data_IF_980796184121
#
_entry.id   IF_980796184121
#
_cell.length_a   1.000
_cell.length_b   1.000
_cell.length_c   1.000
_cell.angle_alpha   90.00
_cell.angle_beta   90.00
_cell.angle_gamma   90.00
#
_symmetry.space_group_name_H-M   'P 1'
#
loop_
_entity.id
_entity.type
_entity.pdbx_description
1 polymer ?
#
# COMPACT_ATOMS: atom_id res chain seq x y z
N UNK A 1 -26.16 24.65 -57.73
CA UNK A 1 -25.83 23.35 -56.96
C UNK A 1 -24.34 23.06 -55.97
N UNK A 2 -24.18 23.14 -55.07
CA UNK A 2 -23.10 23.35 -54.09
C UNK A 2 -23.75 23.11 -52.94
N UNK A 3 -23.77 21.61 -52.81
CA UNK A 3 -23.83 20.97 -50.56
C UNK A 3 -22.74 20.94 -50.69
N UNK A 4 -22.81 21.51 -49.04
CA UNK A 4 -21.75 21.38 -48.04
C UNK A 4 -20.88 20.27 -47.96
N UNK A 5 -19.51 19.63 -48.03
CA UNK A 5 -18.55 19.00 -46.89
C UNK A 5 -17.93 19.59 -46.02
N UNK A 6 -18.61 19.83 -44.73
CA UNK A 6 -17.67 19.55 -43.54
C UNK A 6 -18.25 18.82 -42.60
N UNK A 7 -17.74 18.03 -41.86
CA UNK A 7 -18.04 17.20 -41.05
C UNK A 7 -16.84 16.03 -41.07
N UNK A 8 -17.24 15.92 -39.74
CA UNK A 8 -16.08 14.61 -38.92
C UNK A 8 -14.79 14.55 -39.62
N UNK A 9 -13.88 15.11 -37.94
CA UNK A 9 -12.36 15.06 -37.66
C UNK A 9 -12.28 14.87 -36.03
N UNK A 10 -13.96 15.40 -35.42
CA UNK A 10 -13.89 16.21 -33.79
C UNK A 10 -14.28 14.84 -32.79
N UNK A 11 -14.91 14.04 -33.21
CA UNK A 11 -15.78 13.10 -32.78
C UNK A 11 -14.86 11.55 -31.87
N UNK A 12 -14.34 11.54 -33.07
CA UNK A 12 -13.46 9.49 -33.11
C UNK A 12 -12.47 10.08 -31.93
N UNK A 13 -11.62 10.95 -31.78
CA UNK A 13 -10.76 11.40 -30.56
C UNK A 13 -10.91 11.74 -29.43
N UNK A 14 -12.75 12.46 -29.45
CA UNK A 14 -12.80 12.15 -28.26
C UNK A 14 -13.59 10.89 -27.56
N UNK A 15 -14.16 10.21 -28.34
CA UNK A 15 -14.28 8.70 -27.69
C UNK A 15 -13.48 8.20 -27.54
N UNK A 16 -12.60 7.62 -28.46
CA UNK A 16 -11.05 7.31 -28.24
C UNK A 16 -10.92 7.43 -26.66
N UNK A 17 -10.53 9.05 -26.16
CA UNK A 17 -9.60 9.36 -25.09
C UNK A 17 -10.36 9.26 -24.41
N UNK A 18 -11.93 9.22 -24.18
CA UNK A 18 -12.68 7.96 -23.36
C UNK A 18 -12.57 7.46 -22.88
N UNK A 19 -12.87 6.26 -23.69
CA UNK A 19 -12.37 4.71 -23.45
C UNK A 19 -10.83 4.03 -23.22
N UNK A 20 -9.91 5.02 -23.53
CA UNK A 20 -8.78 4.97 -22.94
C UNK A 20 -8.96 5.34 -20.96
N UNK A 21 -9.19 6.87 -20.93
CA UNK A 21 -9.44 6.89 -19.62
C UNK A 21 -9.84 5.55 -18.84
N UNK A 22 -11.34 5.42 -19.38
CA UNK A 22 -11.89 4.52 -18.73
C UNK A 22 -11.20 3.06 -18.11
N UNK A 23 -10.47 2.35 -19.28
CA UNK A 23 -9.53 1.47 -19.02
C UNK A 23 -8.45 1.70 -18.05
N UNK A 24 -7.90 3.25 -18.20
CA UNK A 24 -6.97 3.30 -16.93
C UNK A 24 -7.40 3.38 -15.49
N UNK A 25 -8.65 3.82 -15.40
CA UNK A 25 -9.02 3.87 -14.05
C UNK A 25 -9.62 2.63 -13.26
N UNK A 26 -10.46 1.63 -14.59
CA UNK A 26 -10.43 0.17 -14.02
C UNK A 26 -9.51 -0.85 -13.70
N UNK A 27 -8.36 -0.70 -14.39
CA UNK A 27 -7.48 -0.97 -14.39
C UNK A 27 -6.13 -0.84 -13.15
N UNK A 28 -5.93 0.57 -12.78
CA UNK A 28 -5.89 1.20 -11.37
C UNK A 28 -6.49 0.65 -10.14
N UNK A 29 -7.84 0.67 -10.35
CA UNK A 29 -8.50 0.07 -9.22
C UNK A 29 -8.74 -1.42 -8.97
N UNK A 30 -8.67 -2.31 -10.07
CA UNK A 30 -7.75 -3.37 -10.30
C UNK A 30 -6.61 -3.62 -9.11
N UNK A 31 -5.71 -2.75 -9.68
CA UNK A 31 -4.42 -2.96 -9.30
C UNK A 31 -4.22 -2.79 -7.90
N UNK A 32 -5.23 -1.71 -7.03
CA UNK A 32 -5.64 -0.95 -5.58
C UNK A 32 -5.54 -2.39 -4.59
N UNK A 33 -7.53 -3.10 -5.53
CA UNK A 33 -7.59 -4.24 -5.07
C UNK A 33 -6.82 -5.45 -4.83
N UNK A 34 -6.21 -5.65 -6.39
CA UNK A 34 -5.04 -6.67 -5.50
C UNK A 34 -3.81 -6.31 -4.85
N UNK A 35 -3.48 -4.90 -4.79
CA UNK A 35 -2.32 -4.52 -3.89
C UNK A 35 -2.91 -5.30 -2.61
N UNK A 36 -4.18 -4.57 -2.12
CA UNK A 36 -4.62 -4.82 -0.97
C UNK A 36 -4.69 -6.36 -0.15
N UNK A 37 -5.40 -7.25 -1.72
CA UNK A 37 -4.90 -8.62 -1.68
C UNK A 37 -3.88 -9.56 -1.25
N UNK A 38 -2.88 -8.49 -1.89
CA UNK A 38 -1.48 -9.47 -2.22
C UNK A 38 -0.70 -9.39 -0.99
N UNK A 39 -1.14 -8.05 -0.26
CA UNK A 39 -0.74 -7.81 1.51
C UNK A 39 -1.60 -8.75 2.20
N UNK A 40 -2.91 -9.43 1.75
CA UNK A 40 -3.53 -9.68 2.41
C UNK A 40 -3.19 -11.29 2.58
N UNK A 41 -3.00 -12.35 1.34
CA UNK A 41 -2.40 -13.41 0.96
C UNK A 41 -1.33 -14.01 1.62
N UNK A 42 -0.54 -12.25 1.63
CA UNK A 42 0.91 -12.64 1.78
C UNK A 42 1.13 -13.18 3.61
N UNK A 43 -0.03 -12.25 4.33
CA UNK A 43 0.02 -12.65 5.43
C UNK A 43 -0.54 -13.88 6.23
N UNK A 44 -1.43 -14.22 5.60
CA UNK A 44 -2.11 -15.83 5.61
C UNK A 44 -1.13 -16.64 5.40
N UNK A 45 -0.43 -16.76 3.75
CA UNK A 45 0.84 -17.21 3.78
C UNK A 45 1.76 -17.48 4.79
N UNK A 46 2.09 -16.45 5.52
CA UNK A 46 3.23 -16.39 6.45
C UNK A 46 2.26 -17.13 7.67
N UNK A 47 1.06 -17.13 8.39
CA UNK A 47 0.96 -17.71 8.82
C UNK A 47 0.56 -19.34 8.88
N UNK A 48 0.69 -20.03 7.50
CA UNK A 48 0.19 -21.06 7.07
C UNK A 48 1.97 -21.74 7.22
N UNK A 49 2.69 -20.57 7.19
CA UNK A 49 3.89 -21.78 6.52
C UNK A 49 4.14 -21.70 8.25
N UNK A 50 3.79 -20.99 9.55
CA UNK A 50 4.65 -20.53 11.01
C UNK A 50 4.03 -22.10 11.22
N UNK A 51 2.81 -22.41 10.90
CA UNK A 51 2.36 -23.55 11.49
C UNK A 51 2.55 -25.09 10.92
N UNK A 52 3.10 -24.97 9.62
CA UNK A 52 3.15 -26.00 8.60
C UNK A 52 4.98 -26.16 8.52
N UNK A 53 5.62 -25.24 8.60
CA UNK A 53 7.04 -25.39 8.61
C UNK A 53 7.73 -26.60 9.37
N UNK A 54 7.35 -26.83 10.74
CA UNK A 54 7.99 -28.24 11.52
C UNK A 54 7.59 -29.30 10.17
N UNK A 55 6.85 -29.75 9.71
CA UNK A 55 6.20 -30.62 9.06
C UNK A 55 7.45 -30.64 7.63
N UNK A 56 7.54 -29.81 6.96
CA UNK A 56 7.87 -30.08 5.80
C UNK A 56 9.48 -29.13 5.37
N UNK A 57 10.11 -28.49 6.31
CA UNK A 57 11.30 -27.68 5.88
C UNK A 57 12.24 -28.51 6.52
N UNK A 58 13.50 -29.01 5.42
CA UNK A 58 14.52 -29.68 6.04
C UNK A 58 15.08 -28.96 7.16
N UNK A 59 15.72 -29.31 8.25
CA UNK A 59 16.65 -29.17 9.16
C UNK A 59 17.99 -28.33 8.34
N UNK A 60 18.64 -27.28 8.81
CA UNK A 60 19.57 -27.03 8.40
C UNK A 60 19.69 -25.55 7.29
N UNK A 61 18.43 -25.55 6.90
CA UNK A 61 18.09 -24.66 5.39
C UNK A 61 19.15 -23.42 5.43
N UNK A 62 19.83 -22.59 4.64
CA UNK A 62 20.23 -21.39 4.72
C UNK A 62 18.76 -20.47 4.59
N UNK A 63 19.26 -19.09 5.29
CA UNK A 63 18.76 -17.90 5.58
C UNK A 63 17.67 -18.15 4.07
N UNK A 64 16.18 -18.24 4.78
CA UNK A 64 14.82 -17.12 3.49
C UNK A 64 15.87 -16.01 2.44
N UNK A 65 15.22 -16.64 1.47
CA UNK A 65 15.32 -15.80 -0.16
C UNK A 65 15.56 -14.34 0.27
N UNK A 66 14.27 -14.12 0.84
CA UNK A 66 13.81 -12.35 1.61
C UNK A 66 14.90 -12.00 2.47
N UNK A 67 15.58 -12.74 3.71
CA UNK A 67 16.53 -12.35 4.32
C UNK A 67 17.83 -12.26 3.15
N UNK A 68 18.21 -12.63 2.74
CA UNK A 68 19.38 -12.68 1.62
C UNK A 68 18.86 -11.40 0.81
N UNK A 69 17.66 -11.09 0.50
CA UNK A 69 17.37 -10.07 -0.50
C UNK A 69 17.80 -8.54 0.31
N UNK A 70 17.13 -8.67 1.84
CA UNK A 70 17.17 -7.68 2.63
C UNK A 70 18.93 -7.54 3.18
N UNK A 71 19.32 -8.40 3.09
CA UNK A 71 20.93 -8.46 3.20
C UNK A 71 21.57 -7.80 2.03
N UNK A 72 21.47 -7.86 1.03
CA UNK A 72 22.08 -7.39 0.01
C UNK A 72 21.59 -5.84 -0.58
N UNK A 73 20.67 -5.32 -0.38
CA UNK A 73 19.96 -4.25 -0.13
C UNK A 73 20.44 -3.26 0.62
N UNK A 74 20.97 -3.99 2.32
CA UNK A 74 21.79 -3.55 3.31
C UNK A 74 23.16 -3.37 2.63
N UNK A 75 23.82 -4.22 1.77
CA UNK A 75 25.20 -4.12 1.60
C UNK A 75 25.20 -3.10 0.79
N UNK A 76 24.10 -2.72 -0.36
CA UNK A 76 24.05 -1.88 -1.30
C UNK A 76 24.67 -0.70 -0.67
N UNK A 77 24.38 0.40 0.92
CA UNK A 77 24.63 1.28 1.91
C UNK A 77 25.27 1.31 2.44
N UNK A 78 26.64 0.38 2.80
CA UNK A 78 27.47 -0.05 3.57
C UNK A 78 27.46 -0.89 4.82
N UNK A 79 26.39 -1.03 4.76
CA UNK A 79 26.14 -2.11 5.91
C UNK A 79 26.15 -3.72 5.53
N UNK A 80 27.37 -3.76 5.87
CA UNK A 80 28.05 -5.57 5.62
C UNK A 80 27.33 -6.45 6.51
N UNK A 81 26.88 -6.32 8.04
CA UNK A 81 26.28 -7.10 8.85
C UNK A 81 25.24 -6.87 9.54
N UNK A 82 24.13 -7.32 9.30
CA UNK A 82 22.85 -7.00 10.01
C UNK A 82 22.59 -8.15 11.05
N UNK A 83 22.50 -7.47 12.49
CA UNK A 83 21.58 -8.64 13.31
C UNK A 83 20.53 -9.51 12.97
N UNK A 84 20.36 -10.85 13.47
CA UNK A 84 19.33 -11.59 13.45
C UNK A 84 18.09 -10.82 13.19
N UNK A 85 17.70 -10.50 14.19
CA UNK A 85 16.50 -9.65 14.33
C UNK A 85 16.51 -8.62 13.01
N UNK A 86 17.42 -7.39 12.87
CA UNK A 86 17.35 -6.77 11.45
C UNK A 86 16.99 -7.63 10.63
N UNK A 87 17.51 -8.93 10.26
CA UNK A 87 17.94 -9.51 8.99
C UNK A 87 16.17 -10.24 8.86
N UNK A 88 15.67 -10.91 10.14
CA UNK A 88 14.10 -11.51 9.87
C UNK A 88 13.10 -10.33 9.67
N UNK A 89 13.10 -8.98 10.45
CA UNK A 89 12.51 -7.77 10.14
C UNK A 89 12.91 -7.48 8.57
N UNK A 90 13.56 -7.56 7.63
CA UNK A 90 14.04 -6.75 6.72
C UNK A 90 13.79 -7.88 5.60
N UNK A 91 13.82 -9.49 5.95
CA UNK A 91 13.25 -10.06 5.29
C UNK A 91 11.42 -10.41 5.45
N UNK A 92 10.65 -10.25 5.98
CA UNK A 92 9.35 -9.54 6.03
C UNK A 92 9.03 -8.28 5.18
N UNK A 93 9.77 -7.63 5.58
CA UNK A 93 9.49 -6.66 4.95
C UNK A 93 9.38 -6.38 3.19
N UNK A 94 10.33 -7.13 2.18
CA UNK A 94 10.76 -8.27 1.01
C UNK A 94 9.57 -9.03 1.00
N UNK A 95 9.40 -9.41 1.66
CA UNK A 95 8.13 -10.38 1.48
C UNK A 95 6.70 -9.96 1.17
N UNK A 96 6.71 -8.83 1.77
CA UNK A 96 5.12 -8.21 2.25
C UNK A 96 5.35 -7.27 1.33
N UNK A 97 6.06 -6.68 0.65
CA UNK A 97 6.63 -5.77 -0.87
C UNK A 97 5.98 -6.54 -1.72
N UNK A 98 6.64 -7.88 -1.92
CA UNK A 98 6.64 -7.95 -3.33
C UNK A 98 5.06 -9.06 -3.11
N UNK A 99 4.56 -9.63 -2.30
CA UNK A 99 3.19 -10.01 -2.35
C UNK A 99 2.18 -8.73 -2.53
N UNK A 100 2.35 -7.77 -2.40
CA UNK A 100 1.70 -6.13 -2.52
C UNK A 100 1.91 -5.88 -3.74
N UNK A 101 2.92 -5.89 -4.58
CA UNK A 101 3.56 -5.83 -5.80
C UNK A 101 2.93 -7.03 -6.84
N UNK A 102 3.20 -7.93 -6.28
CA UNK A 102 2.39 -9.52 -7.27
C UNK A 102 0.95 -9.40 -7.51
N UNK A 103 0.38 -9.06 -6.05
CA UNK A 103 -0.86 -8.67 -5.98
C UNK A 103 -1.50 -7.70 -6.90
N UNK A 104 -0.90 -6.29 -7.19
CA UNK A 104 -1.67 -5.00 -7.52
C UNK A 104 -1.08 -5.97 -9.00
N UNK A 105 -0.22 -6.48 -9.88
CA UNK A 105 -0.61 -6.74 -11.03
C UNK A 105 -0.99 -7.53 -11.23
N UNK A 106 -1.46 -8.84 -10.63
CA UNK A 106 -2.72 -9.87 -10.84
C UNK A 106 -4.19 -9.24 -10.62
N UNK A 107 -4.51 -8.16 -9.94
CA UNK A 107 -5.66 -7.50 -9.74
C UNK A 107 -5.61 -6.30 -11.16
N UNK A 108 -4.55 -6.04 -11.81
CA UNK A 108 -4.65 -5.11 -13.05
C UNK A 108 -5.29 -5.88 -13.89
N UNK A 109 -4.76 -7.19 -14.38
CA UNK A 109 -4.38 -8.14 -15.21
C UNK A 109 -6.15 -8.80 -14.96
N UNK A 110 -6.59 -9.00 -13.79
CA UNK A 110 -7.67 -9.72 -13.87
C UNK A 110 -9.16 -8.87 -14.48
N UNK A 111 -8.63 -7.34 -14.50
CA UNK A 111 -9.86 -6.56 -15.08
C UNK A 111 -9.56 -6.42 -16.45
N UNK A 112 -8.60 -7.02 -17.17
CA UNK A 112 -8.62 -7.14 -18.95
C UNK A 112 -8.57 -8.46 -19.33
N UNK A 113 -8.07 -9.63 -18.32
CA UNK A 113 -8.49 -10.88 -19.09
C UNK A 113 -9.19 -11.99 -18.12
N UNK A 114 -10.17 -11.61 -17.78
CA UNK A 114 -11.35 -12.49 -16.90
C UNK A 114 -10.74 -14.16 -16.74
N UNK A 115 -10.11 -14.53 -18.05
CA UNK A 115 -9.44 -15.65 -17.43
C UNK A 115 -8.43 -16.34 -16.71
N UNK A 116 -8.10 -15.08 -16.30
CA UNK A 116 -7.02 -14.86 -15.23
C UNK A 116 -7.40 -15.46 -13.52
N UNK A 117 -8.55 -14.94 -13.39
CA UNK A 117 -9.53 -15.18 -12.22
C UNK A 117 -10.06 -17.03 -12.08
N UNK A 118 -9.76 -17.48 -13.36
CA UNK A 118 -10.45 -18.69 -13.54
C UNK A 118 -9.26 -19.32 -12.00
N UNK A 119 -10.60 -20.73 -11.90
CA UNK A 119 -9.62 -21.37 -10.66
C UNK A 119 -9.56 -20.36 -9.14
N UNK A 120 -9.75 -19.39 -9.08
CA UNK A 120 -10.14 -18.57 -7.66
C UNK A 120 -8.81 -18.62 -7.22
N UNK A 121 -7.69 -17.83 -7.66
CA UNK A 121 -6.59 -17.55 -7.48
C UNK A 121 -5.63 -18.49 -7.13
N UNK A 122 -6.17 -20.42 -7.69
CA UNK A 122 -4.68 -21.22 -7.35
C UNK A 122 -4.20 -20.99 -8.39
N UNK A 123 -4.37 -21.27 -9.77
CA UNK A 123 -3.27 -21.03 -10.57
C UNK A 123 -2.45 -20.33 -10.76
N UNK A 124 -3.22 -18.44 -10.23
CA UNK A 124 -2.13 -17.18 -9.88
C UNK A 124 -0.93 -18.10 -8.83
N UNK A 125 -1.87 -18.34 -7.50
CA UNK A 125 -0.31 -18.65 -7.25
C UNK A 125 0.87 -19.95 -7.10
N UNK A 126 0.08 -20.88 -8.12
CA UNK A 126 1.06 -21.91 -8.03
C UNK A 126 2.39 -21.28 -9.66
N UNK A 127 1.44 -20.50 -10.06
CA UNK A 127 2.33 -19.62 -11.13
C UNK A 127 3.44 -18.48 -10.75
N UNK A 128 3.00 -18.31 -9.43
CA UNK A 128 3.47 -16.95 -8.89
C UNK A 128 4.82 -18.04 -7.94
N UNK A 129 4.59 -18.90 -7.57
CA UNK A 129 5.43 -20.01 -6.78
C UNK A 129 6.92 -20.58 -8.37
N UNK A 130 6.35 -20.55 -9.67
CA UNK A 130 7.36 -20.94 -10.00
C UNK A 130 8.03 -19.91 -10.56
N UNK A 131 7.53 -18.90 -10.88
CA UNK A 131 7.96 -17.49 -11.47
C UNK A 131 9.57 -17.05 -10.37
N UNK A 132 8.50 -17.10 -9.12
CA UNK A 132 9.45 -16.30 -8.19
C UNK A 132 10.74 -16.85 -6.89
N UNK A 133 9.95 -18.29 -7.16
CA UNK A 133 10.50 -19.25 -6.07
C UNK A 133 11.43 -20.06 -7.05
N UNK A 134 11.39 -20.61 -8.01
CA UNK A 134 11.54 -21.71 -8.69
C UNK A 134 12.40 -21.01 -10.21
N UNK A 135 12.10 -20.00 -10.16
CA UNK A 135 13.16 -18.83 -11.55
C UNK A 135 13.83 -17.47 -10.83
N UNK A 136 13.33 -17.02 -10.74
CA UNK A 136 13.96 -15.51 -10.22
C UNK A 136 14.27 -15.09 -9.12
N UNK A 137 14.39 -16.15 -7.74
CA UNK A 137 14.92 -16.16 -6.35
C UNK A 137 16.14 -17.05 -6.51
N UNK A 138 16.44 -18.35 -7.41
CA UNK A 138 17.77 -18.61 -7.81
C UNK A 138 18.52 -18.22 -8.73
N UNK A 139 17.64 -17.44 -9.60
CA UNK A 139 18.49 -17.10 -10.97
C UNK A 139 19.25 -15.64 -10.51
N UNK A 140 18.52 -14.67 -9.23
CA UNK A 140 19.28 -13.90 -8.66
C UNK A 140 20.29 -14.38 -6.89
N UNK A 141 20.41 -15.45 -7.51
CA UNK A 141 21.27 -15.96 -6.12
C UNK A 141 21.16 -16.01 -5.05
N UNK A 142 19.61 -15.46 -4.54
CA UNK A 142 18.96 -15.79 -3.15
C UNK A 142 18.59 -17.47 -2.79
N UNK A 143 18.77 -18.08 -3.71
CA UNK A 143 18.36 -19.69 -3.36
C UNK A 143 19.36 -20.74 -4.26
N UNK A 144 19.29 -21.49 -4.31
CA UNK A 144 19.90 -22.79 -4.91
C UNK A 144 19.14 -22.98 -5.87
N UNK A 145 19.91 -24.05 -7.06
CA UNK A 145 18.92 -24.25 -8.03
C UNK A 145 17.72 -24.97 -7.22
N UNK A 146 16.41 -25.01 -8.42
CA UNK A 146 15.46 -25.94 -8.11
C UNK A 146 15.77 -27.21 -7.77
N UNK A 147 16.65 -27.57 -8.50
CA UNK A 147 16.88 -29.32 -8.70
C UNK A 147 17.80 -29.96 -7.04
N UNK A 148 18.36 -28.92 -6.57
CA UNK A 148 18.81 -28.85 -5.35
C UNK A 148 18.18 -29.26 -3.99
N UNK A 149 16.80 -28.86 -4.12
CA UNK A 149 15.46 -28.92 -3.19
C UNK A 149 14.81 -30.36 -3.25
N UNK A 150 14.51 -31.01 -2.19
CA UNK A 150 13.57 -31.79 -2.12
C UNK A 150 12.23 -32.13 -2.74
N UNK A 151 11.65 -33.09 -3.14
CA UNK A 151 10.08 -32.96 -3.62
C UNK A 151 9.29 -32.27 -2.48
N UNK A 152 9.54 -32.57 -1.39
CA UNK A 152 8.62 -31.79 -0.22
C UNK A 152 9.02 -30.60 -0.31
N UNK A 153 9.86 -29.85 0.08
CA UNK A 153 10.51 -28.71 -0.29
C UNK A 153 9.59 -27.87 -0.91
N UNK A 154 9.41 -28.25 -2.78
CA UNK A 154 8.83 -27.69 -3.41
C UNK A 154 7.62 -27.95 -3.30
N UNK A 155 6.74 -29.14 -3.10
CA UNK A 155 5.17 -29.28 -2.71
C UNK A 155 5.04 -27.92 -1.49
N UNK A 156 6.15 -27.64 -0.49
CA UNK A 156 5.74 -27.10 0.43
C UNK A 156 5.24 -25.65 0.13
N UNK A 157 6.72 -24.97 -1.02
CA UNK A 157 6.26 -23.75 -1.35
C UNK A 157 5.26 -24.02 -2.56
N UNK A 158 5.11 -24.73 -3.42
CA UNK A 158 3.64 -24.53 -4.12
C UNK A 158 2.50 -24.12 -3.08
N UNK A 159 2.34 -25.54 -1.93
CA UNK A 159 1.17 -24.56 -1.16
C UNK A 159 0.92 -23.84 -0.72
N UNK A 160 2.34 -23.39 0.23
CA UNK A 160 2.49 -21.48 0.74
C UNK A 160 1.66 -20.94 -0.46
N UNK A 161 1.64 -20.73 -1.28
CA UNK A 161 1.82 -19.89 -2.68
C UNK A 161 0.17 -20.24 -3.72
N UNK A 162 -0.27 -21.53 -3.01
CA UNK A 162 -1.87 -21.45 -3.65
C UNK A 162 -2.56 -21.32 -2.34
N UNK A 163 -2.33 -21.26 -0.48
CA UNK A 163 -2.99 -20.63 0.02
C UNK A 163 -2.36 -18.68 -0.16
N UNK A 164 -1.70 -18.30 -0.94
CA UNK A 164 -1.61 -17.17 -1.10
C UNK A 164 -2.41 -16.45 -2.09
N UNK A 165 -2.19 -17.48 -3.35
CA UNK A 165 -2.87 -17.18 -4.11
C UNK A 165 -4.55 -16.98 -4.23
N UNK A 166 -5.30 -18.17 -3.59
CA UNK A 166 -6.99 -18.29 -3.26
C UNK A 166 -6.98 -16.86 -2.01
N UNK A 167 -6.32 -16.32 -1.46
CA UNK A 167 -6.76 -15.89 -0.28
C UNK A 167 -6.21 -14.04 -1.33
N UNK A 168 -5.93 -14.22 -1.69
CA UNK A 168 -5.44 -12.58 -2.63
C UNK A 168 -6.96 -12.86 -3.62
N UNK A 169 -7.45 -13.70 -4.18
CA UNK A 169 -8.40 -13.54 -5.14
C UNK A 169 -9.73 -13.34 -4.33
N UNK A 170 -9.98 -14.65 -3.48
CA UNK A 170 -10.85 -14.09 -2.66
C UNK A 170 -10.90 -12.61 -1.72
N UNK A 171 -10.07 -11.36 -1.65
CA UNK A 171 -10.14 -10.63 -0.89
C UNK A 171 -10.31 -9.22 -2.13
N UNK A 172 -9.65 -9.64 -3.34
CA UNK A 172 -9.79 -9.19 -4.62
C UNK A 172 -11.33 -8.92 -4.88
N UNK A 173 -11.79 -10.08 -5.04
CA UNK A 173 -13.16 -10.49 -5.42
C UNK A 173 -14.02 -9.76 -4.45
N UNK A 174 -13.77 -9.77 -3.36
CA UNK A 174 -15.01 -9.34 -2.60
C UNK A 174 -14.68 -7.35 -2.69
N UNK A 175 -13.41 -7.38 -2.58
CA UNK A 175 -13.55 -5.52 -2.61
C UNK A 175 -13.81 -5.22 -4.47
N UNK A 176 -14.02 -5.96 -5.28
CA UNK A 176 -14.28 -5.42 -6.38
C UNK A 176 -16.02 -5.74 -6.52
N UNK A 177 -16.66 -6.54 -5.89
CA UNK A 177 -17.64 -6.71 -5.45
C UNK A 177 -18.66 -5.62 -5.31
N UNK A 178 -18.26 -4.95 -4.06
CA UNK A 178 -19.13 -4.12 -3.09
C UNK A 178 -18.82 -2.70 -4.30
N UNK A 179 -19.18 -2.35 -5.36
CA UNK A 179 -19.80 -1.36 -6.01
C UNK A 179 -20.28 -0.50 -4.63
N UNK A 180 -19.69 0.70 -4.41
CA UNK A 180 -21.52 1.75 -3.75
C UNK A 180 -21.95 2.10 -4.96
N UNK A 181 -23.47 1.92 -4.43
CA UNK A 181 -24.77 1.86 -5.33
C UNK A 181 -24.64 3.67 -5.54
N UNK A 182 -24.12 4.14 -6.23
CA UNK A 182 -23.96 5.97 -6.35
C UNK A 182 -23.19 6.33 -7.51
N UNK A 183 -22.87 5.12 -8.30
CA UNK A 183 -21.73 5.79 -9.28
C UNK A 183 -23.28 5.73 -10.87
N UNK A 184 -24.51 6.01 -10.61
CA UNK A 184 -25.27 6.24 -11.74
C UNK A 184 -25.34 7.75 -12.24
N UNK A 185 -25.27 8.57 -11.27
CA UNK A 185 -25.92 10.15 -10.90
C UNK A 185 -24.99 11.32 -10.81
N UNK A 186 -23.40 11.08 -11.08
CA UNK A 186 -22.12 11.74 -11.36
C UNK A 186 -21.60 11.84 -12.82
N UNK A 187 -22.77 12.18 -13.61
CA UNK A 187 -21.75 12.79 -14.77
C UNK A 187 -20.67 13.40 -14.69
N UNK A 188 -19.70 13.40 -15.50
CA UNK A 188 -18.37 13.67 -16.06
C UNK A 188 -17.52 13.86 -14.72
N UNK A 189 -16.08 13.54 -15.94
CA UNK A 189 -14.52 14.09 -15.52
C UNK A 189 -13.90 13.02 -14.11
N UNK A 190 -13.44 12.20 -14.72
CA UNK A 190 -12.31 11.22 -13.86
C UNK A 190 -11.12 10.68 -14.69
N UNK A 191 -10.35 11.16 -14.29
CA UNK A 191 -8.74 10.94 -15.50
C UNK A 191 -8.04 10.82 -13.89
N UNK A 192 -6.89 10.35 -13.82
CA UNK A 192 -6.25 10.12 -12.42
C UNK A 192 -5.20 10.87 -11.97
N UNK A 193 -5.85 12.05 -11.59
CA UNK A 193 -4.88 13.53 -11.29
C UNK A 193 -3.74 12.86 -10.54
N UNK A 194 -2.65 13.72 -10.93
CA UNK A 194 -1.01 14.00 -9.86
C UNK A 194 -1.67 13.86 -8.76
N UNK A 195 -2.22 14.95 -7.97
CA UNK A 195 -2.69 14.84 -6.97
C UNK A 195 -3.90 13.75 -6.18
N UNK A 196 -4.45 12.74 -6.93
CA UNK A 196 -5.03 11.70 -6.52
C UNK A 196 -4.30 10.54 -6.15
N UNK A 197 -2.79 10.48 -6.64
CA UNK A 197 -1.53 9.86 -6.62
C UNK A 197 -0.25 10.55 -5.36
N UNK A 198 -0.48 11.68 -5.26
CA UNK A 198 0.97 12.08 -4.59
C UNK A 198 0.59 12.09 -2.99
N UNK A 199 -1.14 12.96 -3.38
CA UNK A 199 -1.17 12.85 -1.51
C UNK A 199 -1.96 11.77 -0.95
N UNK A 200 -2.19 10.57 -1.14
CA UNK A 200 -2.15 9.77 -0.60
C UNK A 200 -1.09 8.82 -0.06
N UNK A 201 0.02 8.82 -0.79
CA UNK A 201 1.22 8.62 -1.27
C UNK A 201 2.25 9.37 0.13
N UNK A 202 2.19 10.38 -0.07
CA UNK A 202 2.95 11.24 0.64
C UNK A 202 2.27 10.67 2.56
N UNK A 203 1.09 11.25 2.21
CA UNK A 203 0.31 10.71 3.49
C UNK A 203 0.58 9.40 3.93
N UNK A 204 0.69 8.37 3.34
CA UNK A 204 1.44 7.41 3.41
C UNK A 204 2.82 7.08 3.97
N UNK A 205 3.62 8.16 3.20
CA UNK A 205 4.87 8.08 3.58
C UNK A 205 4.93 8.82 5.08
N UNK A 206 4.37 10.03 5.18
CA UNK A 206 4.47 10.12 6.68
C UNK A 206 3.92 9.37 7.87
N UNK A 207 3.27 8.75 7.55
CA UNK A 207 2.92 7.18 8.31
C UNK A 207 3.55 6.76 8.45
N UNK A 208 4.59 5.87 7.59
CA UNK A 208 5.69 5.24 7.72
C UNK A 208 6.49 5.92 8.71
N UNK A 209 6.89 7.16 8.93
CA UNK A 209 7.92 7.53 9.82
C UNK A 209 6.93 7.67 11.33
N UNK A 210 5.79 8.47 11.45
CA UNK A 210 4.88 8.14 12.50
C UNK A 210 3.45 7.77 11.97
N UNK A 211 3.52 6.43 13.04
CA UNK A 211 1.82 5.39 13.01
C UNK A 211 0.63 6.23 12.78
N UNK A 212 0.43 7.21 13.92
CA UNK A 212 -0.81 7.65 14.78
C UNK A 212 -0.60 9.34 13.86
N UNK A 213 0.31 9.92 13.20
CA UNK A 213 0.53 11.05 13.19
C UNK A 213 -0.01 11.70 12.25
N UNK A 214 -0.32 10.86 10.78
CA UNK A 214 -1.63 11.36 9.60
C UNK A 214 -2.66 10.41 9.68
N UNK A 215 -3.03 9.59 10.76
CA UNK A 215 -4.36 9.65 11.01
C UNK A 215 -5.07 10.83 11.52
N UNK A 216 -4.22 11.02 12.60
CA UNK A 216 -4.50 12.31 13.52
C UNK A 216 -5.26 13.67 12.84
N UNK A 217 -3.97 13.75 11.82
CA UNK A 217 -4.09 15.27 10.79
C UNK A 217 -5.10 14.87 10.23
N UNK A 218 -5.71 13.75 9.24
CA UNK A 218 -6.64 13.59 8.35
C UNK A 218 -7.88 13.78 9.27
N UNK A 219 -8.04 12.93 10.61
CA UNK A 219 -9.72 13.25 11.66
C UNK A 219 -9.72 14.08 11.55
N UNK A 220 -8.93 15.07 12.51
CA UNK A 220 -8.86 16.75 12.43
C UNK A 220 -9.08 17.59 11.18
N UNK A 221 -8.87 17.26 10.06
CA UNK A 221 -9.49 17.98 8.77
C UNK A 221 -11.01 17.50 8.55
N UNK A 222 -11.18 16.35 8.80
CA UNK A 222 -12.32 15.31 8.06
C UNK A 222 -13.25 16.48 9.10
N UNK A 223 -12.97 16.40 10.40
CA UNK A 223 -13.88 16.89 11.67
C UNK A 223 -14.08 18.22 11.80
N UNK A 224 -13.10 19.24 10.77
CA UNK A 224 -13.15 20.52 11.10
C UNK A 224 -13.09 21.40 9.26
N UNK A 225 -13.48 21.19 8.10
CA UNK A 225 -12.92 21.43 7.14
C UNK A 225 -13.96 20.59 6.46
N UNK A 226 -13.89 19.52 6.41
CA UNK A 226 -14.68 18.27 5.68
C UNK A 226 -13.95 17.65 5.37
N UNK A 227 -13.85 16.37 4.65
CA UNK A 227 -13.41 15.39 3.53
C UNK A 227 -14.36 14.62 3.02
N UNK A 228 -15.68 15.17 2.97
CA UNK A 228 -17.04 14.06 2.16
C UNK A 228 -16.77 13.03 2.49
N UNK A 229 -16.63 12.42 3.81
CA UNK A 229 -16.43 10.90 4.11
C UNK A 229 -17.99 10.86 4.88
N UNK A 230 -18.93 11.45 4.82
CA UNK A 230 -20.13 11.31 4.84
C UNK A 230 -21.27 10.16 4.05
N UNK A 231 -21.54 9.43 4.52
CA UNK A 231 -22.36 7.93 3.98
C UNK A 231 -21.43 7.17 3.38
N UNK A 232 -20.27 7.26 3.78
CA UNK A 232 -18.85 6.18 3.44
C UNK A 232 -18.40 5.63 4.81
N UNK A 233 -17.98 4.10 4.62
CA UNK A 233 -17.77 3.36 5.69
C UNK A 233 -16.34 4.17 6.93
N UNK A 234 -16.11 5.15 6.17
CA UNK A 234 -14.32 6.16 6.96
C UNK A 234 -15.85 7.41 7.03
N UNK A 235 -17.23 6.94 7.59
CA UNK A 235 -17.79 8.19 8.35
C UNK A 235 -17.19 8.34 10.17
N UNK A 236 -16.79 7.55 10.29
CA UNK A 236 -16.33 7.66 12.09
C UNK A 236 -14.82 8.66 12.02
N UNK A 237 -14.22 8.52 10.71
CA UNK A 237 -13.24 9.64 11.46
C UNK A 237 -13.52 11.38 10.84
N UNK A 238 -14.82 11.58 11.04
CA UNK A 238 -15.22 13.08 11.40
C UNK A 238 -15.69 12.82 12.87
N UNK A 239 -15.41 12.13 13.57
CA UNK A 239 -15.91 12.50 14.93
C UNK A 239 -15.05 12.63 15.26
N UNK A 240 -15.31 14.04 16.16
CA UNK A 240 -14.29 14.77 17.61
C UNK A 240 -13.61 13.40 18.65
N UNK A 241 -14.04 12.36 19.21
CA UNK A 241 -13.42 11.62 19.85
C UNK A 241 -12.69 10.59 19.00
N UNK A 242 -12.69 10.06 17.69
CA UNK A 242 -12.02 9.63 17.10
C UNK A 242 -10.71 10.25 17.18
N UNK A 243 -10.81 11.70 16.76
CA UNK A 243 -9.97 12.89 16.07
C UNK A 243 -9.07 12.92 17.41
N UNK A 244 -9.67 12.80 18.88
CA UNK A 244 -8.97 12.97 20.21
C UNK A 244 -8.19 11.42 20.55
N UNK A 245 -8.72 10.28 20.45
CA UNK A 245 -8.37 9.26 20.24
C UNK A 245 -6.97 9.15 19.18
N UNK A 246 -7.07 9.30 18.07
CA UNK A 246 -5.63 9.40 17.03
C UNK A 246 -4.96 10.26 17.60
N UNK A 247 -5.37 11.21 18.20
CA UNK A 247 -4.10 12.40 18.82
C UNK A 247 -3.39 12.39 20.03
N UNK A 248 -4.22 11.55 20.79
CA UNK A 248 -3.60 10.96 22.16
C UNK A 248 -2.26 9.97 21.85
N UNK A 249 -2.98 8.96 20.83
CA UNK A 249 -2.18 7.70 19.92
C UNK A 249 -0.85 8.76 19.59
N UNK A 250 -0.98 9.48 18.46
CA UNK A 250 0.03 10.39 17.98
C UNK A 250 0.91 10.56 19.11
N UNK A 251 0.51 11.41 20.32
CA UNK A 251 1.47 12.16 21.23
C UNK A 251 2.07 10.85 22.33
N UNK A 252 1.27 9.64 22.67
CA UNK A 252 2.07 8.75 23.16
C UNK A 252 2.70 8.03 22.24
N UNK A 253 3.01 8.30 20.95
CA UNK A 253 3.92 7.79 19.54
C UNK A 253 5.51 8.61 20.10
N UNK A 254 5.16 9.75 20.33
CA UNK A 254 6.49 10.54 20.53
C UNK A 254 6.79 10.54 21.46
N UNK A 255 6.15 10.52 23.25
CA UNK A 255 6.77 10.01 24.17
C UNK A 255 7.18 8.43 24.06
N UNK A 256 6.73 7.37 23.75
CA UNK A 256 7.06 6.16 23.67
C UNK A 256 8.53 5.85 23.04
N UNK A 257 8.39 6.74 21.75
CA UNK A 257 10.03 6.70 20.84
C UNK A 257 10.98 7.24 22.01
N UNK A 258 11.20 7.97 22.57
CA UNK A 258 12.01 8.20 23.88
C UNK A 258 12.73 7.58 24.58
N UNK A 259 11.63 6.35 24.68
CA UNK A 259 12.24 5.24 25.65
C UNK A 259 13.28 4.29 25.13
N UNK A 260 14.26 3.88 26.47
CA UNK A 260 15.11 2.55 25.74
C UNK A 260 15.20 1.69 25.35
N UNK A 261 13.57 0.67 25.63
CA UNK A 261 13.46 -0.41 25.38
C UNK A 261 12.44 -0.48 23.96
N UNK A 262 12.24 0.76 23.08
CA UNK A 262 11.16 0.53 22.14
C UNK A 262 11.06 -0.18 21.02
N UNK A 263 10.42 -1.55 20.93
CA UNK A 263 10.38 -1.78 20.00
C UNK A 263 11.23 -1.56 18.39
N UNK A 264 12.25 -2.47 17.71
CA UNK A 264 12.72 -1.60 16.37
C UNK A 264 11.25 -1.04 15.60
N UNK A 265 11.25 -0.18 14.70
CA UNK A 265 10.00 0.40 13.97
C UNK A 265 10.11 -0.68 12.69
N UNK A 266 10.63 -1.34 12.51
CA UNK A 266 10.72 -2.44 11.42
C UNK A 266 10.18 -4.04 11.81
N UNK A 267 9.81 -3.86 12.68
CA UNK A 267 9.27 -5.14 13.86
C UNK A 267 7.81 -5.22 12.58
N UNK A 268 7.23 -6.59 12.82
CA UNK A 268 6.30 -7.04 11.97
C UNK A 268 5.11 -6.13 12.43
N UNK A 269 4.50 -6.48 13.75
CA UNK A 269 3.12 -5.38 14.13
C UNK A 269 3.25 -4.16 13.74
N UNK A 270 4.63 -3.34 14.02
CA UNK A 270 4.88 -1.84 13.87
C UNK A 270 4.65 -1.61 12.36
N UNK A 271 4.92 -2.44 11.42
CA UNK A 271 4.96 -2.35 9.67
C UNK A 271 3.21 -2.19 9.87
N UNK A 272 3.04 -3.65 10.32
CA UNK A 272 1.27 -3.57 9.93
C UNK A 272 0.67 -2.26 10.66
N UNK A 273 0.72 -2.10 11.46
CA UNK A 273 0.06 -0.80 11.88
C UNK A 273 0.26 0.49 11.03
N UNK A 274 1.34 0.86 10.56
CA UNK A 274 1.68 1.66 9.83
C UNK A 274 1.04 1.96 8.04
N UNK A 275 0.88 0.31 8.05
CA UNK A 275 0.34 0.02 6.50
C UNK A 275 -0.92 -0.06 7.13
N UNK A 276 -1.97 0.16 7.98
CA UNK A 276 -3.45 0.23 8.15
C UNK A 276 -3.09 1.55 8.47
N UNK A 277 -2.62 2.31 9.16
CA UNK A 277 -2.66 3.85 9.24
C UNK A 277 -2.81 4.65 8.24
N UNK A 278 -1.45 4.42 7.35
CA UNK A 278 -1.17 5.05 5.60
C UNK A 278 -2.41 4.99 5.09
N UNK A 279 -2.61 3.28 4.95
CA UNK A 279 -4.03 2.96 4.08
C UNK A 279 -5.73 3.85 4.16
N UNK A 280 -5.84 4.06 5.68
CA UNK A 280 -6.56 4.83 6.52
C UNK A 280 -6.55 6.59 5.75
N UNK A 281 -5.46 7.14 6.50
CA UNK A 281 -5.09 8.68 5.89
C UNK A 281 -5.12 8.48 4.12
N UNK A 282 -4.79 7.70 3.54
CA UNK A 282 -4.85 7.88 2.17
C UNK A 282 -6.12 7.63 1.58
N UNK A 283 -6.76 6.70 2.24
CA UNK A 283 -8.35 6.21 1.89
C UNK A 283 -9.31 7.55 1.93
N UNK A 284 -9.19 7.96 3.32
CA UNK A 284 -9.82 9.71 3.38
C UNK A 284 -9.87 10.25 2.78
N UNK A 285 -8.15 10.89 2.28
CA UNK A 285 -8.32 12.05 1.58
C UNK A 285 -8.14 11.57 0.05
N UNK A 286 -8.91 10.75 -0.45
CA UNK A 286 -9.41 10.46 -1.48
C UNK A 286 -10.80 11.24 -1.82
N UNK A 287 -11.02 11.04 -3.36
CA UNK A 287 -11.64 11.51 -4.21
C UNK A 287 -13.25 10.70 -4.21
N UNK A 288 -14.32 10.84 -4.41
CA UNK A 288 -15.50 9.95 -3.79
C UNK A 288 -15.21 8.74 -5.34
N UNK A 289 -15.15 7.65 -4.87
CA UNK A 289 -15.25 6.52 -5.93
C UNK A 289 -13.58 5.96 -5.90
N UNK A 290 -12.93 6.74 -5.29
CA UNK A 290 -10.98 6.49 -5.48
C UNK A 290 -10.60 5.69 -4.11
N UNK A 291 -11.44 5.55 -2.72
CA UNK A 291 -11.25 5.11 -1.64
C UNK A 291 -10.17 4.50 -1.33
N UNK A 292 -10.43 3.03 -2.25
CA UNK A 292 -9.49 1.89 -2.77
C UNK A 292 -8.39 1.98 -2.93
N UNK A 293 -8.09 2.35 -4.34
CA UNK A 293 -6.52 3.37 -4.79
C UNK A 293 -5.91 4.09 -4.35
N UNK A 294 -6.39 5.14 -3.05
CA UNK A 294 -5.98 6.25 -2.31
C UNK A 294 -5.25 5.03 -1.19
N UNK A 295 -5.77 4.03 -0.93
CA UNK A 295 -5.99 3.22 0.64
C UNK A 295 -4.34 2.49 0.14
N UNK A 296 -4.20 2.61 -1.41
CA UNK A 296 -3.35 0.95 -1.71
C UNK A 296 -1.91 1.94 -1.87
N UNK A 297 -1.90 3.00 -2.48
CA UNK A 297 -1.08 4.10 -2.22
C UNK A 297 -0.30 4.75 -1.12
N UNK A 298 -1.85 4.61 0.39
CA UNK A 298 -1.44 5.20 1.61
C UNK A 298 -0.63 4.69 2.36
N UNK A 299 -0.98 2.70 2.10
CA UNK A 299 0.05 1.52 2.31
C UNK A 299 1.30 1.71 1.99
N UNK A 300 1.18 1.55 0.61
CA UNK A 300 2.26 1.58 0.01
C UNK A 300 3.52 2.58 0.52
N UNK A 301 2.94 3.67 0.84
CA UNK A 301 3.82 5.27 1.05
C UNK A 301 3.86 4.59 2.26
N UNK A 302 3.26 4.23 3.22
CA UNK A 302 3.50 3.76 4.66
C UNK A 302 4.99 3.02 4.96
N UNK A 303 5.01 1.61 3.91
CA UNK A 303 5.67 0.78 3.85
C UNK A 303 7.24 1.55 3.19
N UNK A 304 7.21 2.10 1.91
CA UNK A 304 8.15 2.93 2.02
C UNK A 304 9.01 4.35 2.89
N UNK A 305 7.80 4.94 3.63
CA UNK A 305 8.58 5.60 4.59
C UNK A 305 8.76 5.38 5.60
N UNK A 306 8.44 3.68 6.19
CA UNK A 306 9.29 3.44 7.43
C UNK A 306 10.70 2.45 6.93
N UNK A 307 10.76 2.06 6.19
CA UNK A 307 12.05 1.97 5.65
C UNK A 307 12.95 2.86 5.11
N UNK A 308 12.66 3.84 4.52
CA UNK A 308 13.44 5.46 3.95
C UNK A 308 13.43 6.19 5.12
N UNK A 309 12.63 6.54 6.30
CA UNK A 309 12.94 6.93 7.60
C UNK A 309 14.18 6.45 8.32
N UNK A 310 13.95 4.92 8.69
CA UNK A 310 14.89 4.46 9.17
C UNK A 310 16.28 4.17 9.08
N UNK A 311 16.59 4.34 7.51
CA UNK A 311 17.85 4.14 6.87
C UNK A 311 18.15 6.12 6.76
N UNK A 312 17.48 7.01 6.97
CA UNK A 312 18.15 8.28 6.62
C UNK A 312 18.12 8.55 8.34
N UNK A 313 17.58 8.21 9.28
CA UNK A 313 18.24 8.63 10.76
C UNK A 313 19.36 7.72 10.78
N UNK A 314 19.70 6.55 10.62
CA UNK A 314 20.57 5.84 11.19
C UNK A 314 22.07 6.43 9.73
N UNK A 315 22.15 6.79 9.02
CA UNK A 315 22.71 7.52 8.24
C UNK A 315 23.36 9.35 8.72
N UNK A 316 22.00 9.74 9.15
CA UNK A 316 22.03 11.01 9.69
C UNK A 316 22.81 11.44 11.25
N UNK A 317 22.07 10.24 12.27
CA UNK A 317 22.25 9.66 13.14
C UNK A 317 23.92 9.57 13.44
N UNK A 318 24.94 9.06 12.60
CA UNK A 318 26.01 8.71 12.50
C UNK A 318 26.77 9.86 12.27
N UNK A 319 26.57 10.79 11.08
CA UNK A 319 27.35 11.92 10.59
C UNK A 319 27.22 12.84 11.52
N UNK A 320 25.96 13.60 12.29
CA UNK A 320 25.94 14.19 13.40
C UNK A 320 26.43 13.96 14.79
N UNK A 321 26.77 12.93 15.07
CA UNK A 321 27.59 12.22 15.90
C UNK A 321 26.02 12.47 17.39
N UNK A 322 25.18 12.94 17.58
CA UNK A 322 23.75 12.73 18.16
C UNK A 322 22.51 12.27 17.18
N UNK A 323 22.03 11.69 17.99
CA UNK A 323 20.27 11.12 17.31
C UNK A 323 19.13 11.84 17.43
N UNK A 324 19.52 12.77 18.87
CA UNK A 324 18.33 13.72 19.29
C UNK A 324 17.93 14.50 18.42
N UNK A 325 18.67 15.68 17.78
CA UNK A 325 18.35 16.66 16.95
C UNK A 325 17.70 16.37 15.57
N UNK A 326 18.43 14.67 14.74
CA UNK A 326 17.69 14.46 13.71
C UNK A 326 16.60 13.66 13.88
N UNK A 327 15.90 13.41 15.30
CA UNK A 327 14.75 12.58 15.85
C UNK A 327 13.58 14.01 15.69
N UNK A 328 14.39 15.04 16.08
CA UNK A 328 13.17 16.17 16.46
C UNK A 328 12.73 17.13 14.83
N UNK A 329 13.66 16.87 13.91
CA UNK A 329 13.73 16.92 12.53
C UNK A 329 12.47 16.38 12.11
N UNK A 330 13.04 14.90 12.24
CA UNK A 330 11.88 14.19 11.58
C UNK A 330 10.24 14.32 11.93
N UNK A 331 9.61 14.47 13.37
CA UNK A 331 9.05 14.54 13.95
C UNK A 331 8.46 16.11 13.38
N UNK A 332 9.04 16.57 13.64
CA UNK A 332 8.56 18.62 12.71
C UNK A 332 7.88 18.37 10.89
N UNK A 333 8.94 17.47 10.78
CA UNK A 333 8.41 17.12 9.38
C UNK A 333 7.38 16.34 9.27
N UNK A 334 7.08 15.52 10.42
CA UNK A 334 5.83 14.43 10.01
C UNK A 334 4.68 15.21 10.43
N UNK A 335 4.85 15.97 11.46
CA UNK A 335 3.72 16.61 11.77
C UNK A 335 3.44 17.84 10.73
N UNK A 336 3.94 18.52 10.34
CA UNK A 336 3.39 19.54 9.59
C UNK A 336 3.59 19.07 8.06
N UNK A 337 3.98 17.82 7.36
CA UNK A 337 3.68 17.69 6.60
C UNK A 337 2.64 16.52 6.22
N UNK A 338 1.28 15.62 8.00
CA UNK A 338 0.24 15.66 7.40
C UNK A 338 -0.41 16.64 7.44
N UNK A 339 0.09 17.43 8.86
CA UNK A 339 -1.60 18.57 8.31
C UNK A 339 -1.39 19.15 7.44
N UNK A 340 -0.07 19.75 6.61
CA UNK A 340 -0.61 20.10 5.32
C UNK A 340 -1.44 19.35 4.34
N UNK A 341 -0.94 18.29 4.04
CA UNK A 341 -1.41 17.61 3.23
C UNK A 341 -2.93 17.18 3.33
N UNK A 342 -3.39 16.66 4.88
CA UNK A 342 -4.77 16.46 5.21
C UNK A 342 -5.29 17.64 4.84
N UNK A 343 -4.88 18.86 4.96
CA UNK A 343 -5.25 20.57 5.03
C UNK A 343 -5.81 20.39 3.38
N UNK A 344 -4.86 20.31 2.59
CA UNK A 344 -4.49 20.75 1.33
C UNK A 344 -5.55 19.78 0.52
N UNK A 345 -6.28 18.16 1.42
CA UNK A 345 -7.24 17.28 0.60
C UNK A 345 -8.72 18.18 1.34
N UNK A 346 -8.71 18.99 2.41
CA UNK A 346 -9.93 19.17 2.30
C UNK A 346 -10.46 20.25 1.65
N UNK A 347 -9.38 21.29 1.35
CA UNK A 347 -9.65 22.53 0.90
C UNK A 347 -10.07 21.83 -0.52
N UNK A 348 -9.37 20.64 -0.95
CA UNK A 348 -9.84 20.51 -2.73
C UNK A 348 -10.74 19.91 -2.60
N UNK A 349 -11.91 19.24 -1.30
CA UNK A 349 -12.90 18.69 -1.57
C UNK A 349 -14.19 19.96 -1.46
N UNK A 350 -13.56 20.79 -0.55
CA UNK A 350 -14.37 22.19 -0.34
C UNK A 350 -14.61 22.93 -1.90
N UNK A 351 -13.44 23.08 -2.57
CA UNK A 351 -13.40 23.63 -4.39
C UNK A 351 -14.51 22.93 -4.69
N UNK A 352 -14.78 21.37 -4.95
CA UNK A 352 -15.02 20.62 -5.52
C UNK A 352 -16.87 20.74 -5.24
N UNK A 353 -16.84 20.70 -3.99
CA UNK A 353 -18.66 21.12 -3.88
C UNK A 353 -19.13 22.37 -4.05
N UNK A 354 -18.10 23.14 -3.43
CA UNK A 354 -18.32 24.67 -4.38
C UNK A 354 -18.97 24.75 -5.97
N UNK A 355 -18.22 23.85 -6.63
CA UNK A 355 -18.50 23.76 -8.52
C UNK A 355 -19.65 22.87 -8.31
N UNK A 356 -20.37 22.44 -7.43
CA UNK A 356 -21.38 21.12 -7.67
C UNK A 356 -22.61 21.70 -7.22
N UNK A 357 -22.47 23.03 -6.59
CA UNK A 357 -23.62 23.90 -6.02
C UNK A 357 -23.32 25.19 -5.88
N UNK A 358 -23.03 25.81 -7.33
CA UNK A 358 -23.41 27.30 -7.21
C UNK A 358 -23.82 28.12 -6.45
N UNK A 359 -25.26 27.64 -6.23
CA UNK A 359 -26.42 28.13 -5.20
C UNK A 359 -26.02 28.45 -4.05
N UNK A 360 -25.19 28.11 -3.24
CA UNK A 360 -24.68 27.82 -1.83
C UNK A 360 -23.17 28.57 -1.37
N UNK A 361 -23.11 29.15 -2.67
CA UNK A 361 -21.46 30.04 -2.75
C UNK A 361 -22.12 31.74 -2.72
N UNK A 362 -23.20 31.92 -2.71
CA UNK A 362 -23.71 33.68 -2.14
C UNK A 362 -23.92 33.72 -0.91
#
# INVERSE_FOLDING_TARGET
>A
MLQQTTGVAGTDTAVQKRQAVDITVTLAEGAAAGAVAGLAGSAVMEVFQTYSAAFFQPKGSNPPATEQAALRAARLVGTTRLRRADREAGGQAVHYVFGTLTGAAYGALAEKVPGVTRGRGLAFGLVSALLIDQLAVPLLGFAKPPLRYTLRTHLYGFASHAVFGIVTEAVRKSLRKRKPVLLESAGARSGITLADVSVPLLLGLANGQRTFTPPAAVTIAAASQGLGLQGTPLSFLTSKWTGAIMSAAAIGEYVADKQPNTPARIAAPGVASRLIGGALSGAAAARPGRALVAASLGAAGALLGTYISYRARMVLARAVGRDAPVAFLEDALSIAGSAALAGYAALRESQREAQHRPDLAA
#
